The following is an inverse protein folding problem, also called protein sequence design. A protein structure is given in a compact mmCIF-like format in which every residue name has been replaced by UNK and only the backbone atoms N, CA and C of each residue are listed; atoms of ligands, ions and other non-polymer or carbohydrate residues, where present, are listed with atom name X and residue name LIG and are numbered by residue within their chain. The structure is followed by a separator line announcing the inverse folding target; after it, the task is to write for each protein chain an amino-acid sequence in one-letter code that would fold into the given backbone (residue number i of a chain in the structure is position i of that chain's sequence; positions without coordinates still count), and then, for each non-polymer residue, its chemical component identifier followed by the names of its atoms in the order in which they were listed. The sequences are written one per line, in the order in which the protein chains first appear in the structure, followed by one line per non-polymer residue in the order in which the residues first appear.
data_IF_073050074784
#
_entry.id   IF_073050074784
#
_cell.length_a   1.000
_cell.length_b   1.000
_cell.length_c   1.000
_cell.angle_alpha   90.00
_cell.angle_beta   90.00
_cell.angle_gamma   90.00
#
_symmetry.space_group_name_H-M   'P 1'
#
loop_
_entity.id
_entity.type
_entity.pdbx_description
1 polymer ?
#
# COMPACT_ATOMS: atom_id res chain seq x y z
N UNK A 1 5.25 18.34 22.04
CA UNK A 1 6.64 18.58 21.68
C UNK A 1 7.09 18.50 20.48
N UNK A 2 7.84 18.76 19.72
CA UNK A 2 8.00 18.11 18.36
C UNK A 2 9.51 17.69 18.69
N UNK A 3 9.49 15.99 17.97
CA UNK A 3 10.43 15.05 17.97
C UNK A 3 10.70 14.76 16.60
N UNK A 4 12.41 14.23 16.66
CA UNK A 4 12.52 13.96 15.98
C UNK A 4 12.12 12.80 14.94
N UNK A 5 11.51 12.68 13.89
CA UNK A 5 10.65 11.96 12.85
C UNK A 5 11.68 11.59 11.63
N UNK A 6 11.97 10.48 11.43
CA UNK A 6 12.54 10.76 9.49
C UNK A 6 11.13 9.28 9.25
N UNK A 7 11.22 9.13 7.86
CA UNK A 7 10.31 7.81 7.40
C UNK A 7 10.95 8.43 6.03
N UNK A 8 11.66 6.82 5.05
CA UNK A 8 12.31 7.38 4.15
C UNK A 8 12.54 5.63 3.58
N UNK A 9 11.78 5.74 2.15
CA UNK A 9 11.76 4.16 1.37
C UNK A 9 11.72 4.58 -0.08
N UNK A 10 11.49 3.56 -0.74
CA UNK A 10 11.35 3.40 -2.54
C UNK A 10 9.92 2.80 -2.33
N UNK A 11 9.29 3.36 -3.69
CA UNK A 11 8.30 2.69 -4.02
C UNK A 11 7.67 2.19 -5.64
N UNK A 12 7.36 1.34 -6.34
CA UNK A 12 7.36 1.05 -7.63
C UNK A 12 6.14 1.80 -7.78
N UNK A 13 5.62 2.48 -9.07
CA UNK A 13 4.74 3.82 -9.09
C UNK A 13 4.07 3.11 -10.11
N UNK A 14 3.33 3.28 -10.68
CA UNK A 14 1.89 3.33 -11.68
C UNK A 14 2.72 4.00 -12.94
N UNK A 15 2.25 3.19 -14.26
CA UNK A 15 2.95 4.00 -15.82
C UNK A 15 2.72 5.29 -16.20
N UNK A 16 1.25 6.09 -15.44
CA UNK A 16 1.27 7.27 -15.69
C UNK A 16 1.96 8.23 -14.24
N UNK A 17 2.52 7.71 -13.54
CA UNK A 17 3.03 8.34 -12.38
C UNK A 17 4.16 9.67 -13.08
N UNK A 18 4.43 10.73 -12.75
CA UNK A 18 5.20 11.56 -13.32
C UNK A 18 5.60 12.30 -12.21
N UNK A 19 6.90 13.03 -12.33
CA UNK A 19 7.58 14.15 -11.55
C UNK A 19 6.76 15.02 -10.93
N UNK A 20 5.87 15.56 -11.49
CA UNK A 20 5.24 16.41 -10.75
C UNK A 20 4.01 15.75 -9.84
N UNK A 21 3.35 14.81 -9.69
CA UNK A 21 3.01 13.97 -8.79
C UNK A 21 3.61 13.81 -7.55
N UNK A 22 4.99 13.55 -7.72
CA UNK A 22 5.89 13.37 -6.33
C UNK A 22 5.99 14.92 -5.82
N UNK A 23 5.98 16.09 -6.72
CA UNK A 23 5.98 17.73 -6.38
C UNK A 23 4.56 18.19 -5.57
N UNK A 24 3.73 17.41 -6.39
CA UNK A 24 2.02 17.68 -5.39
C UNK A 24 2.49 17.22 -4.33
N UNK A 25 2.40 15.88 -4.17
CA UNK A 25 2.77 15.50 -2.86
C UNK A 25 3.75 16.13 -2.21
N UNK A 26 4.76 16.19 -1.63
CA UNK A 26 5.59 17.28 -1.43
C UNK A 26 5.07 18.69 -0.89
N UNK A 27 4.64 19.37 -1.61
CA UNK A 27 3.57 20.27 -1.28
C UNK A 27 2.72 20.15 -0.08
N UNK A 28 1.93 18.87 -0.43
CA UNK A 28 0.80 19.23 0.34
C UNK A 28 0.88 18.45 1.92
N UNK A 29 2.52 18.19 1.98
CA UNK A 29 3.18 17.83 3.41
C UNK A 29 3.83 19.14 4.38
N UNK A 30 4.48 19.75 3.09
CA UNK A 30 5.14 21.06 3.31
C UNK A 30 4.54 21.40 4.49
N UNK A 31 5.72 21.86 5.55
CA UNK A 31 6.10 22.17 6.81
C UNK A 31 5.41 21.43 7.76
N UNK A 32 5.75 20.89 8.91
CA UNK A 32 7.42 21.21 9.64
C UNK A 32 8.09 20.51 9.13
N UNK A 33 7.66 19.56 8.11
CA UNK A 33 8.16 18.82 7.06
C UNK A 33 8.93 18.88 6.20
N UNK A 34 10.73 18.66 6.12
CA UNK A 34 11.42 18.30 4.80
C UNK A 34 11.24 17.45 3.85
N UNK A 35 11.55 17.17 2.74
CA UNK A 35 11.21 16.70 1.89
C UNK A 35 12.16 16.32 0.56
N UNK A 36 12.39 15.00 0.60
CA UNK A 36 13.60 14.73 -0.26
C UNK A 36 12.78 13.40 -1.23
N UNK A 37 12.69 13.55 -2.79
CA UNK A 37 12.01 12.63 -3.41
C UNK A 37 12.89 12.67 -5.09
N UNK A 38 12.73 11.28 -5.61
CA UNK A 38 13.85 11.14 -6.53
C UNK A 38 12.67 10.39 -7.61
N UNK A 39 12.52 10.34 -8.89
CA UNK A 39 11.86 9.31 -9.74
C UNK A 39 13.11 8.84 -10.70
N UNK A 40 12.80 7.58 -10.99
CA UNK A 40 13.61 6.59 -11.82
C UNK A 40 12.30 6.11 -12.88
N UNK A 41 12.71 6.73 -14.40
CA UNK A 41 11.47 6.43 -14.77
C UNK A 41 12.00 5.17 -15.73
N UNK A 42 13.02 4.17 -15.34
CA UNK A 42 13.59 3.22 -16.43
C UNK A 42 13.18 1.84 -15.29
N UNK A 43 12.92 2.20 -13.91
CA UNK A 43 12.28 0.65 -12.82
C UNK A 43 11.42 1.73 -12.60
N UNK A 44 10.45 2.79 -12.88
CA UNK A 44 9.20 3.06 -12.57
C UNK A 44 9.61 3.39 -11.12
N UNK A 45 9.95 3.96 -10.59
CA UNK A 45 10.08 3.46 -9.12
C UNK A 45 10.15 5.17 -8.54
N UNK A 46 9.90 5.68 -7.26
CA UNK A 46 9.80 6.80 -6.23
C UNK A 46 10.81 6.14 -5.09
N UNK A 47 11.77 7.11 -5.15
CA UNK A 47 12.11 7.23 -3.59
C UNK A 47 11.81 8.74 -2.88
N UNK A 48 11.12 8.39 -1.36
CA UNK A 48 11.14 9.59 -0.94
C UNK A 48 11.91 9.32 0.75
N UNK A 49 12.35 10.47 0.68
CA UNK A 49 12.74 10.81 2.44
C UNK A 49 11.68 12.02 3.09
N UNK A 50 10.91 11.69 4.06
CA UNK A 50 10.37 12.90 4.84
C UNK A 50 10.54 13.01 5.90
N UNK A 51 11.66 14.03 6.71
CA UNK A 51 12.10 13.96 8.03
C UNK A 51 12.11 15.78 8.82
N UNK A 52 11.27 16.14 9.90
CA UNK A 52 10.91 17.26 10.85
C UNK A 52 10.73 16.81 12.23
N UNK A 53 10.78 17.81 12.86
CA UNK A 53 10.81 18.01 14.15
C UNK A 53 9.29 18.23 14.31
N UNK A 54 8.67 17.11 14.54
CA UNK A 54 7.21 16.60 14.19
C UNK A 54 6.54 16.62 15.83
N UNK A 55 5.09 16.68 15.60
CA UNK A 55 4.08 16.95 16.92
C UNK A 55 3.94 15.30 16.18
N UNK A 56 3.17 14.71 17.17
CA UNK A 56 2.23 12.94 17.04
C UNK A 56 1.54 13.41 15.84
N UNK A 57 0.57 14.18 16.22
CA UNK A 57 -0.34 14.71 15.06
C UNK A 57 -0.12 14.94 13.75
N UNK A 58 1.03 15.77 13.45
CA UNK A 58 2.21 15.76 12.78
C UNK A 58 2.55 14.49 11.47
N UNK A 59 3.12 13.51 12.65
CA UNK A 59 3.51 12.39 12.23
C UNK A 59 2.59 11.78 11.53
N UNK A 60 1.34 11.52 12.34
CA UNK A 60 0.40 11.01 11.97
C UNK A 60 -0.64 11.65 10.43
N UNK A 61 -0.58 12.54 10.54
CA UNK A 61 -1.02 13.44 9.17
C UNK A 61 0.07 13.26 8.01
N UNK A 62 1.31 13.19 8.44
CA UNK A 62 2.23 12.08 7.61
C UNK A 62 2.08 10.92 7.27
N UNK A 63 2.29 10.20 7.70
CA UNK A 63 1.82 8.69 7.55
C UNK A 63 0.58 8.53 6.90
N UNK A 64 -0.89 9.32 7.60
CA UNK A 64 -2.00 9.65 6.26
C UNK A 64 -1.55 9.69 5.37
N UNK A 65 -1.18 10.90 4.97
CA UNK A 65 -0.70 11.07 3.08
C UNK A 65 -0.37 9.93 2.71
N UNK A 66 1.42 9.38 3.30
CA UNK A 66 1.83 8.65 2.81
C UNK A 66 1.03 7.38 1.82
N UNK A 67 0.09 6.98 3.03
CA UNK A 67 -0.92 5.81 2.56
C UNK A 67 -1.99 6.20 1.55
N UNK A 68 -2.31 7.32 1.53
CA UNK A 68 -3.13 8.14 0.79
C UNK A 68 -2.54 8.29 -1.20
N UNK A 69 -1.61 8.68 -0.73
CA UNK A 69 -0.22 9.03 -1.79
C UNK A 69 -0.12 7.05 -2.34
N UNK A 70 0.20 6.02 -1.44
CA UNK A 70 0.23 4.97 -2.22
C UNK A 70 -0.95 4.39 -2.85
N UNK A 71 -1.89 4.70 -2.03
CA UNK A 71 -3.54 4.14 -2.86
C UNK A 71 -3.28 4.47 -4.70
N UNK A 72 -3.36 5.83 -4.27
CA UNK A 72 -3.51 6.25 -5.34
C UNK A 72 -2.24 6.18 -6.63
N UNK A 73 -1.06 5.81 -5.94
CA UNK A 73 0.28 6.07 -7.14
C UNK A 73 0.98 4.45 -6.88
N UNK A 74 0.79 4.12 -6.04
CA UNK A 74 2.27 2.33 -5.72
C UNK A 74 1.25 1.53 -6.99
N UNK A 75 2.25 0.89 -7.32
CA UNK A 75 2.30 -0.21 -8.44
C UNK A 75 2.16 -1.63 -6.95
N UNK A 76 2.91 -1.52 -6.33
CA UNK A 76 3.29 -2.62 -5.33
C UNK A 76 3.53 -1.90 -3.85
N UNK A 77 2.99 -2.85 -2.82
CA UNK A 77 3.15 -2.47 -1.77
C UNK A 77 5.04 -2.35 -1.57
N UNK A 78 5.40 -1.66 -0.38
CA UNK A 78 6.85 -1.31 0.08
C UNK A 78 6.86 -1.41 1.61
N UNK A 79 8.32 -1.49 2.17
CA UNK A 79 8.86 -1.78 3.92
C UNK A 79 9.95 -0.15 3.23
N UNK A 80 8.78 0.89 4.08
CA UNK A 80 9.78 1.81 4.69
C UNK A 80 10.54 1.42 5.93
N UNK A 81 11.92 2.47 5.86
CA UNK A 81 12.61 2.33 7.36
C UNK A 81 11.72 4.02 7.74
N UNK A 82 11.36 3.94 9.48
CA UNK A 82 11.00 5.18 10.21
C UNK A 82 11.41 5.17 11.22
N UNK A 83 12.08 6.49 11.51
CA UNK A 83 12.57 6.91 12.64
C UNK A 83 11.65 8.03 13.81
N UNK A 84 11.28 7.21 14.81
CA UNK A 84 10.37 8.12 15.64
C UNK A 84 10.96 8.02 17.47
N UNK A 85 10.92 9.24 18.29
CA UNK A 85 11.28 9.37 19.50
C UNK A 85 13.17 8.97 19.07
N UNK A 86 14.15 8.90 18.36
CA UNK A 86 15.28 8.05 18.05
C UNK A 86 14.96 6.19 17.66
N UNK A 87 13.76 5.74 17.93
CA UNK A 87 13.67 4.19 17.48
C UNK A 87 13.41 3.55 16.34
N UNK A 88 13.98 3.19 15.28
CA UNK A 88 14.43 2.58 13.99
C UNK A 88 12.85 1.78 14.53
N UNK A 89 11.96 1.74 13.11
CA UNK A 89 10.66 0.76 12.72
C UNK A 89 10.50 0.81 11.64
N UNK A 90 10.29 -0.51 11.06
CA UNK A 90 9.75 -1.13 9.63
C UNK A 90 8.04 -0.73 9.51
N UNK A 91 7.71 0.00 8.45
CA UNK A 91 6.62 0.18 8.07
C UNK A 91 5.77 -0.51 6.58
N UNK A 92 4.97 -1.12 6.43
CA UNK A 92 4.19 -1.62 5.05
C UNK A 92 3.86 0.09 4.67
N UNK A 93 4.06 0.14 3.29
CA UNK A 93 2.84 1.25 2.92
C UNK A 93 2.92 0.47 1.05
N UNK A 94 1.38 1.07 1.00
CA UNK A 94 0.98 0.29 0.03
C UNK A 94 0.13 -1.18 -0.51
N UNK A 95 0.37 -1.55 0.77
CA UNK A 95 0.14 -2.90 0.79
C UNK A 95 -1.35 -3.57 0.97
N UNK A 96 -2.40 -2.18 1.44
CA UNK A 96 -3.99 -2.07 1.74
C UNK A 96 -4.31 -2.72 0.89
N UNK A 97 -4.38 -2.52 -0.14
CA UNK A 97 -5.14 -2.21 -1.48
C UNK A 97 -4.75 -4.11 -2.00
N UNK A 98 -3.37 -4.27 -1.55
CA UNK A 98 -3.22 -5.38 -2.55
C UNK A 98 -3.75 -7.13 -1.16
N UNK A 99 -4.13 -6.41 -0.59
CA UNK A 99 -4.23 -7.00 0.76
C UNK A 99 -5.57 -7.32 0.67
N UNK A 100 -6.68 -6.46 0.67
CA UNK A 100 -8.00 -6.50 0.17
C UNK A 100 -8.43 -7.18 -1.10
N UNK A 101 -7.48 -7.00 -2.21
CA UNK A 101 -7.93 -7.71 -3.31
C UNK A 101 -7.67 -9.59 -2.98
N UNK A 102 -6.70 -9.67 -2.12
CA UNK A 102 -6.47 -10.79 -2.19
C UNK A 102 -7.55 -11.84 -1.64
N UNK A 103 -8.51 -10.87 -0.36
CA UNK A 103 -9.31 -11.05 0.49
C UNK A 103 -10.47 -11.54 -0.43
N UNK A 104 -10.32 -10.47 -1.17
CA UNK A 104 -11.94 -10.96 -2.15
C UNK A 104 -11.26 -12.17 -2.76
N UNK A 105 -10.68 -12.44 -3.54
CA UNK A 105 -10.35 -13.24 -4.45
C UNK A 105 -10.27 -14.73 -3.64
N UNK A 106 -10.12 -14.80 -2.17
CA UNK A 106 -10.22 -15.80 -1.49
C UNK A 106 -11.73 -16.25 -1.23
N UNK A 107 -12.23 -15.08 -1.15
CA UNK A 107 -14.01 -15.43 -0.69
C UNK A 107 -14.59 -16.20 -2.24
N UNK A 108 -14.29 -15.40 -3.52
CA UNK A 108 -14.74 -15.35 -4.54
C UNK A 108 -14.34 -17.15 -4.66
N UNK A 109 -12.98 -17.82 -4.67
CA UNK A 109 -12.41 -18.67 -4.27
C UNK A 109 -13.75 -19.54 -3.84
N UNK A 110 -13.46 -19.51 -3.05
CA UNK A 110 -14.85 -20.60 -1.74
C UNK A 110 -16.20 -20.60 -2.04
N UNK A 111 -16.39 -19.11 -2.74
CA UNK A 111 -18.10 -19.10 -2.88
C UNK A 111 -18.39 -19.93 -4.09
N UNK A 112 -17.28 -20.15 -4.95
CA UNK A 112 -16.90 -20.98 -6.50
C UNK A 112 -17.03 -22.41 -5.72
N UNK A 113 -16.18 -22.59 -5.07
CA UNK A 113 -16.02 -24.25 -4.45
C UNK A 113 -17.17 -24.72 -3.96
N UNK A 114 -17.69 -23.62 -3.35
CA UNK A 114 -19.37 -24.30 -2.41
C UNK A 114 -20.55 -24.38 -3.78
N UNK A 115 -20.53 -23.59 -4.55
CA UNK A 115 -21.38 -24.16 -6.02
C UNK A 115 -21.04 -25.34 -6.24
N UNK A 116 -19.38 -25.44 -6.72
CA UNK A 116 -19.06 -27.07 -7.19
C UNK A 116 -19.49 -27.70 -6.46
N UNK A 117 -19.83 -28.10 -5.54
CA UNK A 117 -19.72 -29.04 -4.75
C UNK A 117 -21.56 -29.32 -4.53
N UNK A 118 -21.85 -27.94 -4.65
CA UNK A 118 -23.53 -28.06 -4.47
C UNK A 118 -24.16 -28.64 -6.05
N UNK A 119 -23.43 -28.29 -7.27
CA UNK A 119 -23.49 -28.86 -8.40
C UNK A 119 -23.70 -30.63 -8.64
N UNK A 120 -22.12 -30.64 -8.03
CA UNK A 120 -21.79 -32.35 -7.79
C UNK A 120 -22.78 -32.92 -7.29
N UNK A 121 -23.40 -32.73 -6.19
CA UNK A 121 -24.30 -33.41 -5.12
C UNK A 121 -25.87 -33.36 -5.77
N UNK A 122 -26.29 -32.46 -7.22
CA UNK A 122 -27.45 -32.15 -7.84
C UNK A 122 -26.95 -33.27 -9.05
N UNK A 123 -25.89 -33.38 -9.42
CA UNK A 123 -25.86 -34.40 -10.40
C UNK A 123 -25.45 -36.04 -10.16
N UNK A 124 -24.98 -36.27 -8.95
CA UNK A 124 -25.19 -37.77 -8.03
C UNK A 124 -26.45 -38.11 -7.79
N UNK A 125 -27.76 -37.20 -7.63
CA UNK A 125 -28.97 -37.78 -7.86
C UNK A 125 -29.40 -38.24 -9.20
N UNK A 126 -29.10 -37.83 -10.34
CA UNK A 126 -28.71 -38.17 -11.47
C UNK A 126 -28.43 -39.26 -11.84
N UNK A 127 -27.32 -39.94 -11.35
CA UNK A 127 -26.38 -41.14 -11.33
C UNK A 127 -27.13 -42.26 -11.98
N UNK A 128 -27.05 -43.40 -12.71
CA UNK A 128 -28.22 -44.21 -12.93
C UNK A 128 -27.37 -44.87 -12.03
N UNK A 129 -28.03 -45.82 -11.38
CA UNK A 129 -28.03 -47.23 -10.93
C UNK A 129 -27.67 -48.23 -11.52
N UNK A 130 -26.21 -48.86 -11.80
CA UNK A 130 -25.92 -49.57 -12.59
C UNK A 130 -26.93 -50.66 -12.25
N UNK A 131 -27.56 -51.40 -13.36
CA UNK A 131 -27.91 -52.21 -13.03
C UNK A 131 -27.33 -54.17 -13.16
#
# INVERSE_FOLDING_TARGET
MSLTYEICGSLSVRGNFRHYHAQQFARSIAEPADIYFATDAVTRSLVIRIRGALTDDEMKSVDGALEQFSQKWAQTGAIFRRVRYGEVSFVPVGFALHTELLQKLIDEQTQLEALLQRQARILEKFRPTAS
#
